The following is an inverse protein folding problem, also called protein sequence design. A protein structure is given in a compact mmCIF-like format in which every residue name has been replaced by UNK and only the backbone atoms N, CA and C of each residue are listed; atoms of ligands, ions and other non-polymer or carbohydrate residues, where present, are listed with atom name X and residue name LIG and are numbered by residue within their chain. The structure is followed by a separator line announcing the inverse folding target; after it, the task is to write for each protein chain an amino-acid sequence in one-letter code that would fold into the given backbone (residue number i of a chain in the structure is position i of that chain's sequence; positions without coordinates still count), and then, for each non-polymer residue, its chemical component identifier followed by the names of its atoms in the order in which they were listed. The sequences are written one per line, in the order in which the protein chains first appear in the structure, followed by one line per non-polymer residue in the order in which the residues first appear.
data_IF_669456419323
#
_entry.id   IF_669456419323
#
_cell.length_a   1.000
_cell.length_b   1.000
_cell.length_c   1.000
_cell.angle_alpha   90.00
_cell.angle_beta   90.00
_cell.angle_gamma   90.00
#
_symmetry.space_group_name_H-M   'P 1'
#
loop_
_entity.id
_entity.type
_entity.pdbx_description
1 polymer ?
#
# COMPACT_ATOMS: atom_id res chain seq x y z
N UNK A 1 9.66 -36.59 -3.45
CA UNK A 1 10.70 -37.03 -4.08
C UNK A 1 12.29 -37.01 -3.89
N UNK A 2 12.62 -38.18 -3.87
CA UNK A 2 13.82 -38.60 -3.94
C UNK A 2 14.83 -38.21 -4.56
N UNK A 3 15.20 -37.42 -4.12
CA UNK A 3 16.66 -36.20 -4.44
C UNK A 3 18.34 -37.05 -4.45
N UNK A 4 18.32 -38.34 -3.74
CA UNK A 4 19.36 -38.83 -3.72
C UNK A 4 20.29 -39.32 -4.73
N UNK A 5 19.14 -40.20 -5.53
CA UNK A 5 19.42 -40.64 -7.22
C UNK A 5 19.89 -39.34 -8.02
N UNK A 6 21.28 -39.88 -8.79
CA UNK A 6 21.16 -39.24 -10.17
C UNK A 6 19.77 -38.68 -10.93
N UNK A 7 19.19 -39.76 -11.03
CA UNK A 7 17.67 -39.57 -11.74
C UNK A 7 16.78 -38.40 -11.05
N UNK A 8 16.47 -38.84 -9.79
CA UNK A 8 15.88 -37.83 -9.13
C UNK A 8 15.97 -36.88 -9.01
N UNK A 9 17.29 -35.87 -8.83
CA UNK A 9 18.07 -35.05 -9.14
C UNK A 9 17.83 -34.68 -10.50
N UNK A 10 17.77 -35.27 -11.62
CA UNK A 10 17.03 -34.61 -12.48
C UNK A 10 15.98 -34.66 -13.22
N UNK A 11 15.10 -35.33 -12.12
CA UNK A 11 14.14 -34.86 -12.60
C UNK A 11 13.18 -33.37 -11.49
N UNK A 12 13.73 -33.62 -10.36
CA UNK A 12 13.46 -32.00 -9.60
C UNK A 12 14.02 -30.90 -9.86
N UNK A 13 15.20 -31.05 -11.25
CA UNK A 13 15.72 -29.73 -11.38
C UNK A 13 14.97 -29.58 -12.76
N UNK A 14 14.52 -30.75 -13.61
CA UNK A 14 13.51 -30.57 -14.50
C UNK A 14 12.66 -30.10 -14.18
N UNK A 15 11.25 -30.39 -13.29
CA UNK A 15 10.10 -29.69 -12.47
C UNK A 15 10.46 -28.00 -12.35
N UNK A 16 11.70 -27.52 -11.39
CA UNK A 16 12.24 -26.72 -11.00
C UNK A 16 12.25 -25.70 -12.03
N UNK A 17 13.21 -25.87 -13.22
CA UNK A 17 13.46 -25.36 -14.41
C UNK A 17 11.79 -25.13 -15.27
N UNK A 18 10.68 -26.11 -15.36
CA UNK A 18 9.44 -25.96 -15.61
C UNK A 18 8.65 -24.83 -14.74
N UNK A 19 9.05 -25.17 -13.68
CA UNK A 19 8.35 -23.89 -12.51
C UNK A 19 9.08 -22.40 -12.47
N UNK A 20 9.89 -22.36 -12.79
CA UNK A 20 10.29 -20.81 -13.29
C UNK A 20 9.95 -20.52 -14.49
N UNK A 21 9.56 -21.38 -15.39
CA UNK A 21 8.87 -20.11 -16.74
C UNK A 21 7.95 -20.59 -16.41
N UNK A 22 7.19 -20.99 -16.27
CA UNK A 22 5.70 -20.69 -15.90
C UNK A 22 5.24 -19.23 -14.95
N UNK A 23 6.45 -19.05 -13.82
CA UNK A 23 6.16 -17.49 -13.20
C UNK A 23 6.88 -16.62 -14.08
N UNK A 24 8.05 -17.16 -15.04
CA UNK A 24 8.37 -15.76 -15.65
C UNK A 24 6.97 -15.61 -16.81
N UNK A 25 6.13 -16.67 -17.25
CA UNK A 25 5.12 -15.84 -18.16
C UNK A 25 4.41 -15.48 -17.59
N UNK A 26 3.50 -15.84 -15.96
CA UNK A 26 2.93 -15.05 -15.46
C UNK A 26 2.97 -13.70 -15.14
N UNK A 27 4.28 -13.68 -14.76
CA UNK A 27 5.29 -12.01 -14.93
C UNK A 27 4.71 -11.24 -16.13
N UNK A 28 5.50 -12.03 -16.96
CA UNK A 28 4.73 -11.19 -18.09
C UNK A 28 3.36 -10.80 -18.97
N UNK A 29 2.79 -11.81 -18.33
CA UNK A 29 1.33 -11.07 -18.37
C UNK A 29 0.56 -10.32 -17.83
N UNK A 30 1.45 -10.25 -16.46
CA UNK A 30 1.05 -9.29 -15.11
C UNK A 30 1.28 -7.69 -15.78
N UNK A 31 2.79 -7.68 -16.19
CA UNK A 31 3.47 -6.49 -16.95
C UNK A 31 2.54 -6.39 -18.20
N UNK A 32 2.39 -7.01 -19.07
CA UNK A 32 1.37 -6.63 -20.47
C UNK A 32 0.07 -5.99 -20.01
N UNK A 33 -0.46 -6.43 -19.09
CA UNK A 33 -1.83 -5.90 -18.61
C UNK A 33 -1.78 -4.70 -17.70
N UNK A 34 -0.61 -4.02 -16.79
CA UNK A 34 -0.40 -2.86 -16.39
C UNK A 34 -0.01 -2.28 -17.17
N UNK A 35 0.22 -2.70 -18.33
CA UNK A 35 0.67 -1.56 -19.62
C UNK A 35 -0.46 -1.06 -19.98
N UNK A 36 -1.58 -2.10 -20.32
CA UNK A 36 -2.49 -2.03 -20.87
C UNK A 36 -3.50 -0.76 -20.06
N UNK A 37 -3.33 -1.39 -19.03
CA UNK A 37 -3.82 -0.16 -17.80
C UNK A 37 -3.60 1.46 -17.70
N UNK A 38 -2.15 1.25 -17.65
CA UNK A 38 -1.63 2.71 -18.10
C UNK A 38 -1.92 3.43 -19.12
N UNK A 39 -1.98 2.51 -20.41
CA UNK A 39 -2.17 3.61 -21.52
C UNK A 39 -3.40 3.85 -21.53
N UNK A 40 -4.54 2.68 -20.99
CA UNK A 40 -5.99 3.81 -20.55
C UNK A 40 -5.76 4.80 -19.12
N UNK A 41 -4.91 5.12 -19.27
CA UNK A 41 -4.78 6.24 -18.15
C UNK A 41 -5.17 5.78 -16.62
N UNK A 42 -5.13 4.70 -16.62
CA UNK A 42 -5.16 3.90 -14.98
C UNK A 42 -4.44 4.67 -14.39
N UNK A 43 -4.69 5.44 -13.03
CA UNK A 43 -3.57 5.61 -12.30
C UNK A 43 -3.25 4.51 -10.71
N UNK A 44 -2.50 3.65 -11.27
CA UNK A 44 -2.04 2.38 -10.65
C UNK A 44 -1.39 2.97 -9.25
N UNK A 45 -1.71 2.34 -7.87
CA UNK A 45 -0.58 2.12 -7.10
C UNK A 45 -1.81 3.08 -5.84
N UNK A 46 -1.07 3.67 -4.74
CA UNK A 46 -1.87 4.29 -3.94
C UNK A 46 -2.29 6.08 -4.45
N UNK A 47 -3.66 6.03 -4.27
CA UNK A 47 -3.75 7.48 -4.85
C UNK A 47 -3.54 8.34 -4.06
N UNK A 48 -3.23 9.89 -4.33
CA UNK A 48 -2.26 10.63 -3.84
C UNK A 48 -4.10 11.48 -3.23
N UNK A 49 -3.46 12.10 -2.15
CA UNK A 49 -4.44 12.66 -1.35
C UNK A 49 -4.90 11.66 0.27
N UNK A 50 -5.88 13.05 0.38
CA UNK A 50 -6.98 11.97 1.41
C UNK A 50 -8.34 11.36 0.74
N UNK A 51 -8.66 10.17 1.31
CA UNK A 51 -10.13 10.07 0.61
C UNK A 51 -11.08 10.76 1.41
N UNK A 52 -12.03 10.87 0.81
CA UNK A 52 -13.40 11.77 1.61
C UNK A 52 -13.24 11.81 3.13
N UNK A 53 -13.45 10.46 3.53
CA UNK A 53 -13.69 10.13 4.69
C UNK A 53 -12.23 10.88 5.21
N UNK A 54 -11.27 10.36 5.01
CA UNK A 54 -9.93 11.31 5.83
C UNK A 54 -9.92 12.82 5.60
N UNK A 55 -10.48 13.49 4.24
CA UNK A 55 -10.74 14.59 4.82
C UNK A 55 -11.65 15.17 5.60
N UNK A 56 -12.83 14.46 5.82
CA UNK A 56 -13.58 14.48 6.92
C UNK A 56 -12.83 14.75 8.46
N UNK A 57 -12.11 13.59 8.41
CA UNK A 57 -11.45 12.92 9.80
C UNK A 57 -9.83 14.65 9.88
N UNK A 58 -9.75 14.91 8.66
CA UNK A 58 -8.52 16.21 8.59
C UNK A 58 -9.30 17.70 9.41
N UNK A 59 -10.80 17.83 8.70
CA UNK A 59 -11.15 19.01 9.04
C UNK A 59 -11.75 18.95 10.98
N UNK A 60 -11.93 17.22 11.37
CA UNK A 60 -11.83 17.55 12.73
C UNK A 60 -10.45 17.60 13.42
N UNK A 61 -9.43 17.24 13.09
CA UNK A 61 -8.40 17.01 14.08
C UNK A 61 -7.62 18.67 13.95
N UNK A 62 -8.42 19.40 12.60
CA UNK A 62 -7.94 20.97 12.67
C UNK A 62 -8.95 21.58 13.91
N UNK A 63 -10.10 21.42 13.84
CA UNK A 63 -11.04 22.05 14.92
C UNK A 63 -10.51 21.54 16.23
N UNK A 64 -10.18 20.35 16.72
CA UNK A 64 -9.81 20.22 17.75
C UNK A 64 -8.59 20.40 18.22
N UNK A 65 -7.59 20.43 17.62
CA UNK A 65 -6.49 20.96 17.60
C UNK A 65 -6.58 22.52 17.56
N UNK A 66 -7.08 22.99 17.01
CA UNK A 66 -7.51 24.76 17.32
C UNK A 66 -8.11 25.02 18.24
N UNK A 67 -8.98 24.27 19.45
CA UNK A 67 -9.41 24.43 20.18
C UNK A 67 -8.31 24.42 21.80
N UNK A 68 -7.19 23.45 21.12
CA UNK A 68 -6.02 23.65 22.39
C UNK A 68 -6.48 22.98 23.52
N UNK A 69 -7.90 22.73 23.96
CA UNK A 69 -8.01 21.66 25.28
C UNK A 69 -7.74 20.42 25.17
N UNK A 70 -7.36 19.60 23.97
CA UNK A 70 -7.27 17.96 24.39
C UNK A 70 -5.65 17.99 23.94
N UNK A 71 -5.21 16.83 24.52
CA UNK A 71 -4.02 16.08 23.83
C UNK A 71 -3.65 15.85 22.42
N UNK A 72 -2.93 15.79 22.24
CA UNK A 72 -2.53 15.06 20.62
C UNK A 72 -3.17 13.81 20.90
N UNK A 73 -2.70 12.78 22.31
CA UNK A 73 -3.20 11.08 22.09
C UNK A 73 -4.69 11.32 22.28
N UNK A 74 -5.47 12.39 22.81
CA UNK A 74 -7.10 12.22 22.97
C UNK A 74 -7.23 12.65 21.33
N UNK A 75 -7.02 13.41 20.81
CA UNK A 75 -7.65 13.79 19.74
C UNK A 75 -7.60 12.80 18.50
N UNK A 76 -6.19 12.03 18.39
CA UNK A 76 -5.78 10.45 18.17
C UNK A 76 -7.03 9.52 18.25
N UNK A 77 -7.39 9.18 19.47
CA UNK A 77 -8.42 8.18 19.81
C UNK A 77 -10.31 9.03 19.31
N UNK A 78 -10.02 10.29 19.56
CA UNK A 78 -11.32 10.78 19.33
C UNK A 78 -11.68 10.38 17.81
N UNK A 79 -10.86 10.84 16.82
CA UNK A 79 -10.80 11.04 15.33
C UNK A 79 -10.48 9.38 14.57
N UNK A 80 -10.39 8.35 15.78
CA UNK A 80 -9.60 6.82 15.36
C UNK A 80 -8.52 7.09 14.57
N UNK A 81 -7.39 7.65 14.44
CA UNK A 81 -6.04 7.68 13.90
C UNK A 81 -5.52 7.15 14.57
N UNK A 82 -4.43 5.66 13.98
CA UNK A 82 -3.41 4.99 14.80
C UNK A 82 -2.05 5.81 15.06
N UNK A 83 -1.94 6.68 14.35
CA UNK A 83 -0.79 7.80 14.55
C UNK A 83 -0.18 9.44 14.78
N UNK A 84 0.37 10.02 15.25
CA UNK A 84 1.04 10.93 15.16
C UNK A 84 1.13 11.62 13.84
N UNK A 85 2.01 10.59 13.10
CA UNK A 85 2.19 10.99 11.53
C UNK A 85 0.95 11.34 11.25
N UNK A 86 -0.23 10.16 11.21
CA UNK A 86 -1.51 10.74 10.14
C UNK A 86 -2.13 11.79 10.76
N UNK A 87 -2.02 12.28 12.09
CA UNK A 87 -2.46 13.76 12.39
C UNK A 87 -1.81 14.43 12.10
N UNK A 88 -0.49 14.81 11.96
CA UNK A 88 0.09 16.00 11.29
C UNK A 88 -0.10 15.90 9.91
N UNK A 89 0.01 14.95 8.95
CA UNK A 89 -0.14 14.90 7.58
C UNK A 89 -1.83 15.65 7.36
N UNK A 90 -2.30 15.37 8.16
CA UNK A 90 -3.90 15.77 8.23
C UNK A 90 -3.96 17.40 8.45
N UNK A 91 -3.34 18.06 9.73
CA UNK A 91 -3.18 19.35 9.97
C UNK A 91 -2.43 20.08 8.71
N UNK A 92 -1.39 19.54 7.82
CA UNK A 92 -0.42 19.67 6.85
C UNK A 92 -1.19 20.08 5.66
N UNK A 93 -2.22 19.39 5.28
CA UNK A 93 -3.37 18.96 4.65
C UNK A 93 -4.48 20.33 4.46
N UNK A 94 -4.53 20.79 5.98
CA UNK A 94 -5.53 21.91 6.17
C UNK A 94 -4.90 23.18 6.09
N UNK A 95 -3.47 23.18 5.75
CA UNK A 95 -2.71 24.25 5.95
C UNK A 95 -1.82 24.82 6.98
N UNK A 96 -1.68 24.00 8.00
CA UNK A 96 -1.31 23.94 9.29
C UNK A 96 0.05 23.44 8.76
N UNK A 97 1.11 23.98 8.13
CA UNK A 97 2.16 23.58 8.42
C UNK A 97 2.96 23.75 9.81
N UNK A 98 3.47 22.51 10.20
CA UNK A 98 3.95 22.71 11.74
C UNK A 98 5.24 21.91 11.22
#
# INVERSE_FOLDING_TARGET
MDTSSPHGRFVFNLFASIAQLERDIIIERTRAGLERSRRRGVKLGRQPGLSKQAQHKAILAEKYYRDNKLSVDEIMKLIDIGSKRTLYKYLAHQGRRI
#
